data_IF_076540208822
#
_entry.id   IF_076540208822
#
_cell.length_a   1.000
_cell.length_b   1.000
_cell.length_c   1.000
_cell.angle_alpha   90.00
_cell.angle_beta   90.00
_cell.angle_gamma   90.00
#
_symmetry.space_group_name_H-M   'P 1'
#
loop_
_entity.id
_entity.type
_entity.pdbx_description
1 polymer ?
#
# COMPACT_ATOMS: atom_id res chain seq x y z
N UNK A 1 57.83 -9.77 -41.35
CA UNK A 1 56.92 -8.64 -41.00
C UNK A 1 55.34 -8.90 -40.97
N UNK A 2 54.88 -9.72 -41.77
CA UNK A 2 53.89 -10.81 -42.39
C UNK A 2 53.28 -11.17 -41.23
N UNK A 3 54.22 -12.10 -40.80
CA UNK A 3 53.70 -13.09 -39.38
C UNK A 3 53.44 -11.86 -38.22
N UNK A 4 54.06 -11.09 -37.75
CA UNK A 4 53.94 -9.71 -36.93
C UNK A 4 52.15 -9.07 -36.77
N UNK A 5 52.15 -8.94 -38.16
CA UNK A 5 50.91 -8.31 -38.50
C UNK A 5 50.02 -9.20 -38.30
N UNK A 6 49.72 -10.68 -38.79
CA UNK A 6 48.77 -11.64 -38.70
C UNK A 6 48.35 -11.85 -37.14
N UNK A 7 49.55 -11.94 -36.41
CA UNK A 7 49.66 -12.66 -34.85
C UNK A 7 48.40 -11.14 -34.58
N UNK A 8 49.21 -9.95 -34.30
CA UNK A 8 48.29 -8.88 -33.87
C UNK A 8 46.71 -8.72 -34.22
N UNK A 9 46.21 -8.82 -35.37
CA UNK A 9 45.09 -8.83 -36.14
C UNK A 9 44.38 -9.90 -35.30
N UNK A 10 44.80 -11.33 -35.12
CA UNK A 10 44.04 -12.33 -34.54
C UNK A 10 43.93 -12.15 -32.97
N UNK A 11 45.03 -11.60 -32.42
CA UNK A 11 45.01 -11.50 -30.83
C UNK A 11 43.82 -10.20 -30.79
N UNK A 12 43.94 -9.25 -31.51
CA UNK A 12 42.87 -8.07 -31.49
C UNK A 12 41.84 -8.40 -31.53
N UNK A 13 41.25 -9.00 -32.86
CA UNK A 13 39.89 -9.75 -32.76
C UNK A 13 39.60 -10.85 -31.71
N UNK A 14 40.54 -11.32 -31.23
CA UNK A 14 40.20 -12.38 -30.00
C UNK A 14 39.81 -11.69 -28.86
N UNK A 15 40.73 -10.67 -28.23
CA UNK A 15 40.57 -10.24 -27.44
C UNK A 15 39.36 -8.84 -27.41
N UNK A 16 39.29 -8.40 -28.43
CA UNK A 16 38.06 -7.54 -28.71
C UNK A 16 37.15 -8.49 -28.68
N UNK A 17 36.30 -9.52 -29.31
CA UNK A 17 35.30 -10.04 -28.98
C UNK A 17 35.27 -10.60 -28.41
N UNK A 18 35.88 -11.60 -27.26
CA UNK A 18 36.03 -12.10 -25.77
C UNK A 18 35.77 -11.40 -24.69
N UNK A 19 36.47 -9.81 -24.52
CA UNK A 19 36.01 -8.84 -24.07
C UNK A 19 34.54 -8.14 -23.58
N UNK A 20 34.06 -8.07 -25.30
CA UNK A 20 32.53 -7.30 -26.04
C UNK A 20 31.65 -8.30 -25.25
N UNK A 21 32.04 -9.58 -25.73
CA UNK A 21 30.64 -10.84 -25.13
C UNK A 21 30.99 -10.84 -23.87
N UNK A 22 31.71 -10.96 -23.06
CA UNK A 22 32.21 -11.15 -22.08
C UNK A 22 31.16 -9.93 -20.89
N UNK A 23 31.97 -8.90 -20.92
CA UNK A 23 31.76 -7.12 -20.40
C UNK A 23 29.68 -7.19 -20.85
N UNK A 24 29.02 -7.58 -22.29
CA UNK A 24 28.05 -7.14 -22.49
C UNK A 24 27.66 -8.08 -21.69
N UNK A 25 27.48 -9.38 -21.85
CA UNK A 25 26.66 -10.43 -21.11
C UNK A 25 26.28 -10.09 -19.79
N UNK A 26 27.94 -9.54 -18.75
CA UNK A 26 27.95 -9.74 -17.96
C UNK A 26 27.35 -8.38 -16.93
N UNK A 27 27.65 -7.50 -17.52
CA UNK A 27 26.49 -6.03 -17.37
C UNK A 27 25.27 -6.40 -17.70
N UNK A 28 24.88 -6.91 -19.01
CA UNK A 28 23.43 -7.00 -19.17
C UNK A 28 22.73 -7.94 -18.27
N UNK A 29 23.72 -9.23 -17.79
CA UNK A 29 22.22 -10.38 -16.66
C UNK A 29 22.83 -9.46 -15.22
N UNK A 30 23.57 -8.82 -14.85
CA UNK A 30 23.69 -8.20 -13.50
C UNK A 30 22.86 -6.76 -13.47
N UNK A 31 23.04 -6.31 -14.27
CA UNK A 31 22.17 -4.76 -14.39
C UNK A 31 21.24 -5.12 -14.93
N UNK A 32 20.22 -6.16 -15.54
CA UNK A 32 18.95 -6.37 -15.57
C UNK A 32 18.30 -6.98 -14.28
N UNK A 33 19.01 -8.09 -13.87
CA UNK A 33 18.71 -8.76 -12.79
C UNK A 33 18.75 -7.83 -11.67
N UNK A 34 19.99 -7.59 -11.33
CA UNK A 34 19.40 -6.78 -9.67
C UNK A 34 18.90 -5.42 -9.82
N UNK A 35 18.74 -4.48 -11.31
CA UNK A 35 17.45 -3.56 -10.99
C UNK A 35 16.13 -4.48 -11.08
N UNK A 36 16.00 -5.22 -11.64
CA UNK A 36 14.74 -5.67 -12.11
C UNK A 36 14.09 -6.66 -10.56
N UNK A 37 15.03 -6.98 -10.08
CA UNK A 37 14.68 -7.73 -8.40
C UNK A 37 14.42 -6.84 -7.65
N UNK A 38 15.00 -5.41 -7.38
CA UNK A 38 15.33 -4.76 -6.64
C UNK A 38 14.51 -3.60 -7.11
N UNK A 39 14.41 -3.11 -7.73
CA UNK A 39 12.91 -2.12 -8.24
C UNK A 39 11.50 -2.98 -8.03
N UNK A 40 11.46 -4.00 -8.77
CA UNK A 40 9.99 -5.04 -8.37
C UNK A 40 10.21 -5.27 -7.21
N UNK A 41 10.73 -5.92 -6.46
CA UNK A 41 10.56 -6.37 -4.67
C UNK A 41 10.07 -4.67 -4.32
N UNK A 42 11.53 -4.17 -4.10
CA UNK A 42 11.23 -2.68 -3.48
C UNK A 42 9.48 -1.56 -4.13
N UNK A 43 8.98 -1.79 -4.92
CA UNK A 43 8.08 -1.03 -5.51
C UNK A 43 6.92 -2.03 -4.88
N UNK A 44 6.87 -3.25 -5.29
CA UNK A 44 5.99 -4.21 -4.68
C UNK A 44 5.64 -4.10 -3.59
N UNK A 45 6.56 -4.10 -2.75
CA UNK A 45 6.67 -4.41 -1.05
C UNK A 45 6.22 -3.26 -1.19
N UNK A 46 6.44 -2.23 -0.89
CA UNK A 46 6.52 -0.80 -0.55
C UNK A 46 4.67 -0.22 -1.04
N UNK A 47 4.64 -0.32 -2.40
CA UNK A 47 3.17 0.00 -3.16
C UNK A 47 2.34 -1.24 -2.01
N UNK A 48 2.35 -2.05 -2.02
CA UNK A 48 1.62 -2.99 -1.28
C UNK A 48 1.58 -2.85 -0.03
N UNK A 49 2.33 -2.65 0.82
CA UNK A 49 2.40 -2.14 2.10
C UNK A 49 2.06 -1.27 2.32
N UNK A 50 2.44 -0.48 1.91
CA UNK A 50 1.52 1.17 2.14
C UNK A 50 0.46 1.38 1.62
N UNK A 51 0.19 1.02 0.60
CA UNK A 51 -1.42 1.37 0.25
C UNK A 51 -2.37 0.24 0.96
N UNK A 52 -2.02 -1.23 1.26
CA UNK A 52 -3.36 -1.65 1.96
C UNK A 52 -3.05 -1.23 3.38
N UNK A 53 -1.68 -0.74 4.37
CA UNK A 53 -1.93 -0.28 5.59
C UNK A 53 -2.55 1.07 5.31
N UNK A 54 -2.13 1.66 4.87
CA UNK A 54 -2.90 3.51 4.62
C UNK A 54 -4.83 3.22 4.68
N UNK A 55 -4.79 2.66 3.52
CA UNK A 55 -5.67 2.06 2.63
C UNK A 55 -6.90 1.31 3.42
N UNK A 56 -6.51 0.29 4.45
CA UNK A 56 -7.15 -0.09 5.65
C UNK A 56 -7.26 0.26 6.51
N UNK A 57 -6.35 0.91 7.22
CA UNK A 57 -6.22 1.72 8.49
C UNK A 57 -7.42 2.80 8.32
N UNK A 58 -6.89 3.68 7.29
CA UNK A 58 -7.84 5.20 6.67
C UNK A 58 -9.62 4.76 6.74
N UNK A 59 -9.44 3.40 5.97
CA UNK A 59 -10.79 2.77 5.77
C UNK A 59 -11.80 2.42 6.73
N UNK A 60 -11.37 1.62 7.85
CA UNK A 60 -11.31 0.76 8.95
C UNK A 60 -11.54 1.97 9.74
N UNK A 61 -10.61 2.86 10.47
CA UNK A 61 -10.80 4.06 11.13
C UNK A 61 -12.07 4.75 10.62
N UNK A 62 -11.97 5.50 9.49
CA UNK A 62 -12.93 6.39 9.45
C UNK A 62 -14.56 6.16 9.20
N UNK A 63 -14.17 4.61 8.97
CA UNK A 63 -16.26 4.38 8.39
C UNK A 63 -16.56 3.43 10.07
N UNK A 64 -15.90 2.28 10.83
CA UNK A 64 -16.05 2.27 11.86
C UNK A 64 -16.45 3.51 12.73
N UNK A 65 -15.79 4.64 12.86
CA UNK A 65 -15.71 6.25 14.15
C UNK A 65 -17.36 6.78 13.13
N UNK A 66 -17.45 7.30 11.76
CA UNK A 66 -18.51 7.57 11.31
C UNK A 66 -19.67 6.84 11.38
N UNK A 67 -19.81 5.33 10.79
CA UNK A 67 -20.44 4.59 11.09
C UNK A 67 -21.29 4.32 12.27
N UNK A 68 -20.25 3.89 13.54
CA UNK A 68 -20.96 4.43 14.88
C UNK A 68 -21.33 5.27 15.25
N UNK A 69 -20.68 6.57 14.99
CA UNK A 69 -20.92 7.81 15.77
C UNK A 69 -22.37 8.56 15.17
N UNK A 70 -23.13 7.94 13.89
CA UNK A 70 -23.74 8.12 13.05
C UNK A 70 -24.99 7.58 13.34
N UNK A 71 -24.39 6.13 13.43
CA UNK A 71 -25.59 5.34 13.50
C UNK A 71 -26.11 5.28 15.34
N UNK A 72 -25.69 5.15 15.69
CA UNK A 72 -25.37 5.52 17.94
C UNK A 72 -26.53 6.93 17.76
N UNK A 73 -25.86 8.07 17.02
CA UNK A 73 -26.44 8.86 17.58
C UNK A 73 -28.31 9.18 16.81
N UNK A 74 -28.22 9.06 15.61
CA UNK A 74 -29.48 8.76 14.96
C UNK A 74 -30.29 7.66 15.58
N UNK A 75 -29.94 6.51 15.80
CA UNK A 75 -31.11 5.32 16.72
C UNK A 75 -31.56 6.02 17.85
N UNK A 76 -30.26 6.28 18.67
CA UNK A 76 -30.57 6.70 19.99
C UNK A 76 -31.44 7.88 19.69
N UNK A 77 -31.52 9.09 19.18
CA UNK A 77 -31.75 10.35 18.90
C UNK A 77 -33.78 9.77 18.60
N UNK A 78 -33.81 8.85 17.43
CA UNK A 78 -35.51 8.11 17.34
C UNK A 78 -35.69 7.19 18.35
N UNK A 79 -34.72 6.72 18.94
CA UNK A 79 -35.66 5.63 19.75
C UNK A 79 -36.09 6.68 20.96
N UNK A 80 -34.96 7.53 21.47
CA UNK A 80 -35.57 8.55 22.94
C UNK A 80 -36.64 9.63 22.30
N UNK A 81 -36.98 9.81 21.21
CA UNK A 81 -37.77 10.59 20.78
C UNK A 81 -39.39 9.71 20.49
N UNK A 82 -39.54 8.36 19.91
CA UNK A 82 -40.31 7.74 20.06
C UNK A 82 -40.91 6.87 21.43
N UNK A 83 -39.67 6.93 22.29
CA UNK A 83 -40.35 6.57 23.94
C UNK A 83 -40.63 7.55 24.19
N UNK A 84 -40.38 8.76 24.14
CA UNK A 84 -40.96 9.87 25.15
C UNK A 84 -42.31 10.31 24.65
N UNK A 85 -42.38 10.44 23.12
CA UNK A 85 -43.56 10.27 22.43
C UNK A 85 -44.77 9.30 23.19
N UNK A 86 -44.45 7.86 23.35
CA UNK A 86 -45.17 7.28 24.07
C UNK A 86 -45.48 7.16 25.21
N UNK A 87 -44.79 7.73 26.02
CA UNK A 87 -44.59 7.66 27.73
C UNK A 87 -45.27 9.33 27.97
N UNK A 88 -45.42 9.99 26.77
CA UNK A 88 -46.01 11.55 27.65
C UNK A 88 -45.46 12.42 28.22
N UNK A 89 -44.27 12.56 28.23
CA UNK A 89 -43.22 13.15 29.09
C UNK A 89 -42.39 14.06 27.98
N UNK A 90 -42.43 15.38 27.73
CA UNK A 90 -42.31 16.26 26.68
C UNK A 90 -40.71 16.20 27.01
N UNK A 91 -39.68 16.47 25.92
CA UNK A 91 -37.95 16.38 26.22
C UNK A 91 -37.53 15.51 27.09
N UNK A 92 -37.01 14.56 26.00
CA UNK A 92 -36.00 13.32 26.48
C UNK A 92 -34.62 13.13 26.12
N UNK A 93 -33.63 13.53 27.18
CA UNK A 93 -32.12 13.70 27.01
C UNK A 93 -32.02 12.50 27.13
N UNK A 94 -30.69 12.24 25.55
CA UNK A 94 -29.71 10.80 25.75
C UNK A 94 -28.09 11.46 26.22
N UNK A 95 -27.88 10.98 27.19
CA UNK A 95 -26.69 10.60 27.90
C UNK A 95 -25.71 9.50 27.37
N UNK A 96 -24.22 9.49 27.02
CA UNK A 96 -23.86 8.81 26.19
C UNK A 96 -22.61 7.81 27.17
N UNK A 97 -22.85 7.66 28.27
CA UNK A 97 -21.60 7.20 29.02
C UNK A 97 -21.35 5.94 28.87
N UNK A 98 -22.13 5.15 29.76
CA UNK A 98 -21.89 3.48 29.76
C UNK A 98 -22.90 2.42 29.33
N UNK A 99 -23.74 3.11 28.35
CA UNK A 99 -24.86 2.61 28.30
C UNK A 99 -26.00 3.61 27.32
N UNK A 100 -26.42 3.13 26.47
CA UNK A 100 -27.90 4.30 26.11
C UNK A 100 -29.06 4.71 27.02
N UNK A 101 -29.26 5.13 28.32
CA UNK A 101 -30.25 5.44 28.25
C UNK A 101 -31.04 6.66 28.38
N UNK A 102 -32.13 6.66 27.77
CA UNK A 102 -33.15 7.46 27.68
C UNK A 102 -34.13 7.46 28.83
N UNK A 103 -33.51 9.12 29.51
CA UNK A 103 -34.30 9.79 30.11
C UNK A 103 -35.62 10.67 29.74
N UNK A 104 -36.61 10.05 29.72
CA UNK A 104 -37.89 10.74 29.31
C UNK A 104 -38.27 11.16 31.20
#
# INVERSE_FOLDING_TARGET
MYVCMYVCMYVCMYVCMYVCMYVCMYVCMYVCMYVCMYVCMYVCMYVCMYVCMYVCMYVCMYVCMYVCMYVCMYVCMYVCMYVCMYSGWGLGKCESEEGVVCVC
#
